data_IF_044671442263
#
_entry.id   IF_044671442263
#
_cell.length_a   1.000
_cell.length_b   1.000
_cell.length_c   1.000
_cell.angle_alpha   90.00
_cell.angle_beta   90.00
_cell.angle_gamma   90.00
#
_symmetry.space_group_name_H-M   'P 1'
#
loop_
_entity.id
_entity.type
_entity.pdbx_description
1 polymer ?
#
# COMPACT_ATOMS: atom_id res chain seq x y z
N UNK A 1 3.19 9.76 -60.05
CA UNK A 1 4.84 8.83 -59.25
C UNK A 1 4.84 9.77 -58.12
N UNK A 2 4.49 10.71 -58.35
CA UNK A 2 4.52 11.58 -56.74
C UNK A 2 3.46 11.28 -55.54
N UNK A 3 2.34 11.25 -56.26
CA UNK A 3 1.32 10.70 -55.21
C UNK A 3 1.46 9.29 -54.64
N UNK A 4 1.89 8.48 -54.59
CA UNK A 4 2.52 7.29 -53.84
C UNK A 4 3.40 7.33 -53.55
N UNK A 5 4.32 8.33 -53.38
CA UNK A 5 5.59 8.80 -52.57
C UNK A 5 5.19 9.46 -51.45
N UNK A 6 4.45 10.43 -51.43
CA UNK A 6 3.59 11.25 -50.55
C UNK A 6 3.16 10.27 -49.45
N UNK A 7 2.25 9.41 -49.56
CA UNK A 7 1.52 8.42 -49.04
C UNK A 7 2.05 7.50 -48.44
N UNK A 8 3.62 7.06 -48.90
CA UNK A 8 4.41 5.83 -47.89
C UNK A 8 4.96 6.84 -47.12
N UNK A 9 5.51 8.45 -47.06
CA UNK A 9 6.01 9.37 -46.53
C UNK A 9 4.96 9.56 -45.30
N UNK A 10 3.67 9.56 -45.09
CA UNK A 10 2.71 9.78 -44.69
C UNK A 10 2.59 8.64 -43.36
N UNK A 11 2.74 7.80 -43.77
CA UNK A 11 2.63 6.29 -43.34
C UNK A 11 3.99 6.09 -42.36
N UNK A 12 4.88 6.13 -43.13
CA UNK A 12 6.19 6.02 -42.13
C UNK A 12 6.44 7.10 -41.05
N UNK A 13 5.47 8.45 -41.66
CA UNK A 13 5.84 9.30 -40.33
C UNK A 13 4.66 8.80 -39.33
N UNK A 14 3.40 8.55 -39.59
CA UNK A 14 2.48 8.07 -38.75
C UNK A 14 3.36 7.02 -37.69
N UNK A 15 4.03 5.79 -38.28
CA UNK A 15 4.61 5.41 -37.65
C UNK A 15 5.91 5.37 -36.70
N UNK A 16 6.58 5.88 -37.16
CA UNK A 16 7.44 7.04 -36.09
C UNK A 16 6.92 7.62 -35.10
N UNK A 17 5.56 8.24 -35.31
CA UNK A 17 5.00 8.99 -34.53
C UNK A 17 4.17 8.51 -33.44
N UNK A 18 3.90 6.96 -34.16
CA UNK A 18 2.80 6.15 -32.69
C UNK A 18 3.63 5.93 -31.55
N UNK A 19 3.00 7.01 -30.68
CA UNK A 19 3.73 6.82 -29.03
C UNK A 19 3.34 5.85 -29.04
N UNK A 20 4.34 4.65 -28.32
CA UNK A 20 4.28 3.62 -27.57
C UNK A 20 4.25 4.62 -25.74
N UNK A 21 3.45 5.75 -25.46
CA UNK A 21 3.12 6.25 -24.08
C UNK A 21 2.41 5.11 -23.50
N UNK A 22 3.38 4.06 -23.20
CA UNK A 22 3.24 2.93 -22.28
C UNK A 22 3.09 3.99 -21.12
N UNK A 23 1.72 3.71 -20.70
CA UNK A 23 1.20 4.58 -19.36
C UNK A 23 2.67 4.44 -17.73
N UNK A 24 3.33 4.79 -17.97
CA UNK A 24 4.58 5.48 -17.12
C UNK A 24 3.96 5.81 -15.62
N UNK A 25 2.56 5.16 -15.40
CA UNK A 25 2.40 5.85 -13.80
C UNK A 25 3.12 5.47 -13.22
N UNK A 26 4.67 5.40 -12.67
CA UNK A 26 5.25 5.68 -11.65
C UNK A 26 4.69 5.13 -10.72
N UNK A 27 4.07 4.15 -10.19
CA UNK A 27 3.39 3.36 -9.13
C UNK A 27 4.13 3.14 -7.76
N UNK A 28 4.42 4.57 -7.44
CA UNK A 28 5.30 4.20 -5.91
C UNK A 28 4.50 3.43 -5.30
N UNK A 29 4.73 2.34 -4.45
CA UNK A 29 4.47 1.53 -3.63
C UNK A 29 5.39 1.07 -2.71
N UNK A 30 4.69 1.69 -1.52
CA UNK A 30 5.35 1.85 0.07
C UNK A 30 4.60 0.97 1.00
N UNK A 31 5.85 0.53 1.77
CA UNK A 31 5.53 -0.91 2.46
C UNK A 31 4.93 0.18 3.85
N UNK A 32 3.88 -0.83 4.20
CA UNK A 32 3.18 -0.23 5.81
C UNK A 32 4.06 -0.93 6.57
N UNK A 33 4.76 -1.96 6.81
CA UNK A 33 5.28 -2.92 7.89
C UNK A 33 5.86 -1.97 8.75
N UNK A 34 5.72 -2.52 9.97
CA UNK A 34 6.93 -1.64 10.94
C UNK A 34 6.01 -1.51 12.03
N UNK A 35 6.81 -0.34 13.14
CA UNK A 35 6.65 0.14 14.32
C UNK A 35 5.12 1.41 13.96
N UNK A 36 4.03 1.26 14.39
CA UNK A 36 2.91 2.26 14.37
C UNK A 36 2.70 3.05 15.99
N UNK A 37 1.84 3.85 15.85
CA UNK A 37 1.46 4.31 17.04
C UNK A 37 0.03 4.29 17.34
N UNK A 38 -0.72 3.32 17.60
CA UNK A 38 -2.09 3.18 18.10
C UNK A 38 -2.61 3.85 19.29
N UNK A 39 -3.83 5.39 18.54
CA UNK A 39 -4.47 5.47 19.43
C UNK A 39 -5.96 5.67 20.00
N UNK A 40 -6.21 5.23 20.99
CA UNK A 40 -7.95 5.32 20.87
C UNK A 40 -8.65 6.65 20.50
N UNK A 41 -9.89 6.55 20.34
CA UNK A 41 -10.75 7.31 19.61
C UNK A 41 -10.87 8.89 20.43
N UNK A 42 -11.10 9.01 21.74
CA UNK A 42 -10.52 10.01 22.57
C UNK A 42 -9.40 10.48 22.99
N UNK A 43 -8.08 9.81 22.40
CA UNK A 43 -6.80 10.29 22.84
C UNK A 43 -6.33 9.88 24.40
N UNK A 44 -7.04 9.23 25.05
CA UNK A 44 -6.54 8.96 26.20
C UNK A 44 -5.14 7.50 26.33
N UNK A 45 -5.71 6.70 25.68
CA UNK A 45 -4.62 5.71 25.19
C UNK A 45 -3.81 5.64 24.05
N UNK A 46 -2.60 6.00 24.03
CA UNK A 46 -1.67 5.64 22.97
C UNK A 46 -0.37 4.30 23.50
N UNK A 47 -0.61 3.67 22.55
CA UNK A 47 0.58 2.71 22.34
C UNK A 47 1.39 2.38 21.07
N UNK A 48 2.23 2.01 21.67
CA UNK A 48 3.39 1.14 20.53
C UNK A 48 2.96 -0.26 19.73
N UNK A 49 2.62 -0.41 18.56
CA UNK A 49 1.84 -1.21 17.85
C UNK A 49 2.64 -2.17 16.39
N UNK A 50 2.65 -3.04 16.57
CA UNK A 50 3.38 -3.48 15.19
C UNK A 50 2.50 -3.43 13.66
N UNK A 51 2.34 -3.65 12.84
CA UNK A 51 1.71 -3.51 11.43
C UNK A 51 2.65 -4.36 10.58
N UNK A 52 1.90 -5.39 9.90
CA UNK A 52 0.78 -5.88 10.04
C UNK A 52 0.72 -6.25 11.79
N UNK A 53 -0.79 -6.27 12.08
CA UNK A 53 -0.81 -6.66 13.00
C UNK A 53 -2.75 -6.61 13.84
N UNK A 54 -2.92 -6.48 15.39
CA UNK A 54 -4.25 -6.65 15.24
C UNK A 54 -4.52 -5.70 16.77
N UNK A 55 -4.96 -4.58 16.74
CA UNK A 55 -5.31 -3.78 18.22
C UNK A 55 -5.02 -4.59 19.45
N UNK A 56 -5.95 -5.88 19.60
CA UNK A 56 -5.99 -6.85 20.68
C UNK A 56 -4.36 -7.22 21.21
N UNK A 57 -3.84 -7.60 19.95
CA UNK A 57 -2.35 -8.36 20.22
C UNK A 57 -1.69 -7.23 21.08
N UNK A 58 -1.33 -5.37 20.62
CA UNK A 58 -1.23 -4.33 20.88
C UNK A 58 -1.32 -4.59 22.22
N UNK A 59 -2.46 -4.40 22.67
CA UNK A 59 -3.03 -3.51 23.85
C UNK A 59 -2.88 -5.15 25.13
N UNK A 60 -2.49 -6.72 24.89
CA UNK A 60 -2.45 -7.24 25.51
C UNK A 60 -0.55 -7.40 25.92
N UNK A 61 0.09 -6.79 25.11
CA UNK A 61 1.32 -6.87 25.25
C UNK A 61 1.68 -5.43 25.85
N UNK A 62 0.92 -4.45 25.49
CA UNK A 62 1.05 -3.05 26.94
C UNK A 62 0.40 -3.52 28.03
N UNK A 63 0.06 -4.80 28.59
CA UNK A 63 -0.94 -4.91 29.48
C UNK A 63 -2.03 -3.96 30.27
N UNK A 64 -2.55 -3.64 28.92
CA UNK A 64 -4.06 -2.60 29.12
C UNK A 64 -5.30 -4.04 29.23
N UNK A 65 -5.45 -5.18 28.27
CA UNK A 65 -5.90 -6.30 28.65
C UNK A 65 -5.58 -7.21 28.99
N UNK A 66 -6.04 -8.57 29.57
CA UNK A 66 -5.23 -9.94 30.05
C UNK A 66 -6.10 -11.03 28.86
N UNK A 67 -5.38 -11.75 28.88
CA UNK A 67 -5.91 -13.02 27.81
C UNK A 67 -7.25 -13.66 29.24
N UNK A 68 -8.48 -13.86 28.96
CA UNK A 68 -9.02 -14.49 29.37
C UNK A 68 -8.56 -16.43 29.71
N UNK A 69 -7.68 -16.57 29.24
CA UNK A 69 -6.75 -18.00 29.63
C UNK A 69 -6.74 -18.19 30.93
N UNK A 70 -6.16 -17.06 31.41
CA UNK A 70 -5.92 -18.07 33.68
C UNK A 70 -6.91 -17.47 34.07
N UNK A 71 -8.19 -17.22 34.03
CA UNK A 71 -9.08 -17.36 34.98
C UNK A 71 -9.92 -18.52 35.09
N UNK A 72 -9.75 -19.46 35.01
CA UNK A 72 -10.57 -20.71 35.30
C UNK A 72 -9.45 -21.90 35.22
N UNK A 73 -8.51 -21.61 35.81
CA UNK A 73 -7.90 -22.89 36.26
C UNK A 73 -7.43 -22.27 37.58
N UNK A 74 -8.14 -22.15 38.65
CA UNK A 74 -7.85 -22.69 39.88
C UNK A 74 -7.45 -24.13 40.73
N UNK A 75 -6.36 -24.66 40.47
CA UNK A 75 -6.17 -25.48 40.87
C UNK A 75 -4.02 -25.23 42.27
#
# INVERSE_FOLDING_TARGET
MAAVRLLLLSELLLSAYGTPWSNLTNVFVFSLNGQWTLRNSNSSIQLHSAVPGCVHTALFTCGIIKTLAESHFGL
#
